data_IF_705213643111
#
_entry.id   IF_705213643111
#
_cell.length_a   1.000
_cell.length_b   1.000
_cell.length_c   1.000
_cell.angle_alpha   90.00
_cell.angle_beta   90.00
_cell.angle_gamma   90.00
#
_symmetry.space_group_name_H-M   'P 1'
#
loop_
_entity.id
_entity.type
_entity.pdbx_description
1 polymer ?
#
# COMPACT_ATOMS: atom_id res chain seq x y z
N UNK A 1 31.95 2.75 14.65
CA UNK A 1 31.94 1.15 14.98
C UNK A 1 31.48 0.59 16.31
N UNK A 2 30.07 0.62 16.72
CA UNK A 2 28.99 0.19 16.91
C UNK A 2 27.91 -0.90 16.27
N UNK A 3 27.50 -0.33 15.17
CA UNK A 3 26.63 -1.13 13.91
C UNK A 3 27.61 -2.63 13.62
N UNK A 4 28.86 -2.90 13.18
CA UNK A 4 29.30 -4.27 13.31
C UNK A 4 29.34 -5.05 14.22
N UNK A 5 28.98 -4.43 15.40
CA UNK A 5 28.52 -5.57 16.30
C UNK A 5 27.32 -6.02 16.60
N UNK A 6 26.36 -5.25 16.03
CA UNK A 6 25.05 -5.07 15.97
C UNK A 6 24.18 -6.55 14.73
N UNK A 7 25.46 -6.39 13.63
CA UNK A 7 25.00 -7.28 12.42
C UNK A 7 25.41 -8.88 12.95
N UNK A 8 26.77 -9.07 13.47
CA UNK A 8 27.20 -10.21 13.99
C UNK A 8 26.63 -10.70 15.41
N UNK A 9 25.46 -10.12 15.89
CA UNK A 9 24.85 -10.68 17.27
C UNK A 9 23.53 -11.60 16.29
N UNK A 10 22.78 -10.78 15.56
CA UNK A 10 21.93 -11.59 14.89
C UNK A 10 22.25 -12.44 14.31
N UNK A 11 23.01 -12.42 13.12
CA UNK A 11 23.64 -13.63 12.04
C UNK A 11 23.99 -15.05 12.84
N UNK A 12 24.49 -14.86 14.13
CA UNK A 12 24.77 -16.16 15.04
C UNK A 12 23.41 -16.61 16.19
N UNK A 13 22.85 -15.83 15.89
CA UNK A 13 21.21 -16.63 17.38
C UNK A 13 20.07 -17.45 16.67
N UNK A 14 20.39 -18.94 16.87
CA UNK A 14 19.99 -19.66 16.75
C UNK A 14 17.92 -19.50 16.77
N UNK A 15 17.80 -18.72 17.85
CA UNK A 15 16.44 -18.25 17.79
C UNK A 15 15.83 -17.20 16.89
N UNK A 16 16.63 -16.88 16.19
CA UNK A 16 16.23 -15.42 15.24
C UNK A 16 16.39 -16.54 13.43
N UNK A 17 16.52 -17.24 13.54
CA UNK A 17 16.18 -18.34 12.34
C UNK A 17 15.18 -19.11 12.49
N UNK A 18 14.49 -19.46 13.48
CA UNK A 18 13.72 -20.30 13.72
C UNK A 18 11.64 -19.44 13.89
N UNK A 19 12.12 -18.56 14.44
CA UNK A 19 10.78 -17.46 14.06
C UNK A 19 11.22 -16.39 13.37
N UNK A 20 10.22 -16.23 12.17
CA UNK A 20 10.02 -15.04 11.39
C UNK A 20 10.37 -13.47 12.01
N UNK A 21 11.32 -13.61 12.92
CA UNK A 21 11.60 -11.87 13.83
C UNK A 21 12.05 -10.88 12.04
N UNK A 22 10.75 -10.62 11.52
CA UNK A 22 11.21 -9.43 10.73
C UNK A 22 12.11 -8.40 11.23
N UNK A 23 12.81 -7.89 9.84
CA UNK A 23 13.94 -6.87 10.19
C UNK A 23 13.55 -5.87 11.04
N UNK A 24 14.07 -5.30 11.66
CA UNK A 24 13.16 -3.35 11.88
C UNK A 24 12.81 -2.63 10.71
N UNK A 25 13.60 -3.12 9.70
CA UNK A 25 13.08 -1.98 8.33
C UNK A 25 12.11 -2.78 7.54
N UNK A 26 11.88 -4.16 7.87
CA UNK A 26 10.29 -4.68 7.70
C UNK A 26 9.36 -4.80 8.33
N UNK A 27 9.54 -3.96 9.61
CA UNK A 27 8.40 -4.24 10.48
C UNK A 27 8.14 -2.98 10.41
N UNK A 28 8.44 -1.76 9.74
CA UNK A 28 7.51 -0.77 9.74
C UNK A 28 7.04 -0.64 8.10
N UNK A 29 7.30 -1.45 7.21
CA UNK A 29 6.37 -1.80 6.37
C UNK A 29 4.61 -2.71 6.41
N UNK A 30 5.66 -3.77 7.83
CA UNK A 30 4.48 -4.73 8.18
C UNK A 30 3.57 -4.09 8.79
N UNK A 31 3.83 -3.08 9.71
CA UNK A 31 2.74 -2.36 10.46
C UNK A 31 1.59 -2.00 9.71
N UNK A 32 1.82 -1.35 8.17
CA UNK A 32 1.17 -0.42 7.85
C UNK A 32 0.03 -1.45 7.16
N UNK A 33 -1.18 -0.91 6.80
CA UNK A 33 -2.12 -1.80 6.05
C UNK A 33 -2.27 -1.03 4.45
N UNK A 34 -2.79 -1.57 3.59
CA UNK A 34 -2.54 -0.85 2.58
C UNK A 34 -4.06 0.22 2.32
N UNK A 35 -4.74 0.22 3.52
CA UNK A 35 -6.04 1.39 3.99
C UNK A 35 -5.47 2.71 4.41
N UNK A 36 -3.76 2.23 4.94
CA UNK A 36 -3.01 3.59 5.04
C UNK A 36 -2.41 4.36 4.57
N UNK A 37 -2.03 3.95 2.79
CA UNK A 37 -1.67 3.95 1.79
C UNK A 37 -2.26 5.39 1.00
N UNK A 38 -1.79 5.89 0.38
CA UNK A 38 -1.84 7.49 -0.37
C UNK A 38 -2.43 6.96 -1.87
N UNK A 39 -2.27 5.08 -2.12
CA UNK A 39 -2.84 5.27 -3.28
C UNK A 39 -3.91 4.16 -3.33
N UNK A 40 -4.51 4.20 -2.50
CA UNK A 40 -5.87 3.26 -1.53
C UNK A 40 -7.04 4.23 -1.41
N UNK A 41 -7.45 4.59 -2.72
CA UNK A 41 -8.70 5.63 -2.65
C UNK A 41 -9.87 5.03 -3.03
N UNK A 42 -10.90 5.86 -2.54
CA UNK A 42 -12.36 5.58 -2.82
C UNK A 42 -12.81 5.96 -3.84
N UNK A 43 -13.16 4.84 -4.60
CA UNK A 43 -13.71 5.18 -6.33
C UNK A 43 -15.49 5.11 -6.27
N UNK A 44 -15.82 6.59 -6.13
CA UNK A 44 -17.18 7.03 -6.41
C UNK A 44 -17.51 6.52 -7.69
N UNK A 45 -18.61 5.82 -8.03
CA UNK A 45 -19.34 5.22 -8.77
C UNK A 45 -20.66 5.76 -8.55
N UNK A 46 -21.57 5.60 -9.62
CA UNK A 46 -22.86 6.18 -9.88
C UNK A 46 -23.82 5.22 -8.83
N UNK A 47 -23.78 4.27 -8.69
CA UNK A 47 -24.40 3.07 -7.77
C UNK A 47 -23.78 2.64 -6.52
N UNK A 48 -22.57 2.35 -6.92
CA UNK A 48 -21.63 2.06 -5.64
C UNK A 48 -20.32 2.65 -5.71
N UNK A 49 -20.00 2.99 -4.50
CA UNK A 49 -18.54 2.96 -4.13
C UNK A 49 -17.47 2.31 -3.52
N UNK A 50 -16.71 2.03 -4.18
CA UNK A 50 -15.60 1.16 -3.52
C UNK A 50 -14.10 1.64 -3.32
N UNK A 51 -13.81 1.15 -2.59
CA UNK A 51 -12.16 1.29 -2.19
C UNK A 51 -11.48 0.70 -3.01
N UNK A 52 -10.14 0.72 -4.17
CA UNK A 52 -9.43 0.05 -3.90
C UNK A 52 -7.47 0.96 -4.67
N UNK A 53 -6.58 -0.25 -4.78
CA UNK A 53 -5.21 0.46 -4.83
C UNK A 53 -5.66 1.39 -6.71
N UNK A 54 -4.92 1.94 -6.75
CA UNK A 54 -4.79 2.45 -8.16
C UNK A 54 -3.61 2.66 -8.38
N UNK A 55 -2.74 2.25 -7.70
CA UNK A 55 -1.08 2.66 -7.91
C UNK A 55 -0.67 1.56 -9.39
N UNK A 56 -1.74 0.45 -10.02
CA UNK A 56 -1.07 -0.18 -10.43
C UNK A 56 -1.68 0.45 -12.37
N UNK A 57 -2.59 1.70 -12.10
CA UNK A 57 -2.51 2.51 -13.09
C UNK A 57 -1.59 3.75 -13.39
N UNK A 58 -1.08 3.69 -14.74
CA UNK A 58 0.07 4.36 -15.40
C UNK A 58 0.43 5.55 -14.52
N UNK A 59 -1.15 6.45 -14.70
CA UNK A 59 -0.90 8.07 -14.18
C UNK A 59 -0.50 8.34 -12.96
N UNK A 60 -1.25 7.33 -11.86
CA UNK A 60 -0.74 7.23 -10.71
C UNK A 60 0.51 6.80 -10.27
N UNK A 61 1.71 6.16 -10.98
CA UNK A 61 3.01 5.49 -10.52
C UNK A 61 3.57 6.13 -10.27
N UNK A 62 3.56 7.00 -10.81
CA UNK A 62 4.97 8.11 -10.81
C UNK A 62 4.62 9.29 -9.49
N UNK A 63 3.17 9.60 -9.23
CA UNK A 63 3.17 10.50 -8.47
C UNK A 63 3.69 10.75 -7.04
N UNK A 64 4.65 11.44 -6.61
CA UNK A 64 4.92 11.61 -5.00
C UNK A 64 3.99 11.79 -4.01
N UNK A 65 2.99 12.90 -4.84
CA UNK A 65 1.62 12.85 -3.87
C UNK A 65 0.93 12.33 -4.39
N UNK A 66 0.15 11.70 -3.40
CA UNK A 66 -1.02 10.65 -2.93
C UNK A 66 -2.13 11.06 -4.24
N UNK A 67 -3.01 10.36 -4.76
CA UNK A 67 -3.98 10.67 -5.39
C UNK A 67 -5.16 11.42 -4.03
N UNK A 68 -6.16 11.89 -4.04
CA UNK A 68 -7.03 12.56 -3.42
C UNK A 68 -7.67 11.06 -3.13
N UNK A 69 -8.17 11.41 -1.95
CA UNK A 69 -8.55 10.36 -1.05
C UNK A 69 -10.08 10.09 -1.85
N UNK A 70 -10.61 11.00 -2.44
CA UNK A 70 -11.88 10.09 -3.76
C UNK A 70 -11.49 10.34 -4.99
N UNK A 71 -11.77 9.50 -5.63
CA UNK A 71 -12.05 9.87 -7.10
C UNK A 71 -12.96 8.89 -7.79
N UNK A 72 -13.85 10.00 -9.09
CA UNK A 72 -14.83 9.32 -9.73
C UNK A 72 -13.98 8.07 -10.60
N UNK A 73 -15.15 7.39 -10.97
CA UNK A 73 -15.05 6.18 -11.47
C UNK A 73 -14.58 6.50 -13.00
N UNK A 74 -14.91 7.71 -13.78
CA UNK A 74 -15.33 8.21 -14.68
C UNK A 74 -13.55 8.69 -15.18
N UNK A 75 -12.75 9.06 -13.94
CA UNK A 75 -11.10 9.64 -14.18
C UNK A 75 -10.35 8.30 -14.19
N UNK A 76 -10.93 7.07 -13.96
CA UNK A 76 -10.22 5.92 -14.16
C UNK A 76 -10.54 4.88 -15.12
N UNK A 77 -11.61 5.17 -15.57
CA UNK A 77 -11.98 4.94 -16.64
C UNK A 77 -11.10 5.50 -18.13
N UNK A 78 -10.82 6.37 -18.19
CA UNK A 78 -10.14 7.44 -19.41
C UNK A 78 -8.88 6.79 -19.47
N UNK A 79 -8.04 5.59 -18.53
CA UNK A 79 -6.91 5.31 -18.31
C UNK A 79 -6.67 3.67 -18.33
N UNK A 80 -8.03 2.94 -17.81
CA UNK A 80 -7.75 1.67 -17.66
C UNK A 80 -9.47 1.09 -18.15
N UNK A 81 -9.39 -0.04 -18.48
CA UNK A 81 -10.27 -0.61 -19.41
C UNK A 81 -11.52 -0.81 -17.73
N UNK A 82 -12.81 -1.41 -18.37
CA UNK A 82 -13.64 -2.32 -17.18
C UNK A 82 -12.97 -3.20 -16.54
N UNK A 83 -12.62 -4.08 -17.37
CA UNK A 83 -12.27 -5.61 -16.82
C UNK A 83 -10.82 -5.40 -15.74
N UNK A 84 -9.89 -4.64 -16.11
CA UNK A 84 -9.08 -4.19 -15.18
C UNK A 84 -9.77 -3.56 -13.93
N UNK A 85 -10.64 -2.67 -14.18
CA UNK A 85 -11.32 -1.64 -12.60
C UNK A 85 -11.40 -3.21 -11.83
N UNK A 86 -12.18 -3.81 -12.32
CA UNK A 86 -13.27 -4.96 -11.91
C UNK A 86 -11.77 -5.93 -11.02
N UNK A 87 -11.29 -6.30 -11.89
CA UNK A 87 -9.90 -6.59 -11.34
C UNK A 87 -9.33 -6.22 -10.39
N UNK A 88 -8.69 -4.56 -10.12
CA UNK A 88 -8.07 -4.23 -8.89
C UNK A 88 -8.88 -4.23 -8.15
N UNK A 89 -9.89 -3.99 -7.71
CA UNK A 89 -11.34 -3.92 -6.98
C UNK A 89 -11.37 -4.92 -6.33
N UNK A 90 -11.47 -6.37 -6.99
CA UNK A 90 -11.89 -6.99 -5.99
C UNK A 90 -10.62 -8.00 -6.02
N UNK A 91 -8.96 -7.19 -6.40
CA UNK A 91 -7.83 -8.11 -5.58
C UNK A 91 -7.85 -7.05 -4.35
N UNK A 92 -7.97 -5.81 -4.11
CA UNK A 92 -7.90 -4.97 -3.56
C UNK A 92 -8.83 -5.19 -1.71
N UNK A 93 -7.82 -4.68 -1.01
CA UNK A 93 -8.56 -5.04 0.30
C UNK A 93 -7.88 -4.18 0.96
N UNK A 94 -8.81 -3.52 2.37
CA UNK A 94 -7.90 -2.44 2.96
C UNK A 94 -7.07 -3.04 3.96
N UNK A 95 -7.51 -4.33 4.52
CA UNK A 95 -7.08 -5.19 5.65
C UNK A 95 -5.98 -5.70 5.29
N UNK A 96 -5.48 -5.70 3.82
CA UNK A 96 -3.69 -6.68 3.33
C UNK A 96 -3.16 -5.93 3.99
N UNK A 97 -1.66 -5.99 4.49
CA UNK A 97 -0.61 -5.75 4.42
C UNK A 97 0.00 -4.98 3.02
N UNK A 98 0.47 -3.79 4.14
CA UNK A 98 0.52 -2.01 2.47
C UNK A 98 1.83 -3.34 1.63
N UNK A 99 2.12 -3.10 0.26
CA UNK A 99 3.03 -3.34 -0.67
C UNK A 99 4.31 -2.80 -0.76
N UNK A 100 5.12 -2.85 -1.09
CA UNK A 100 6.65 -2.59 -1.24
C UNK A 100 6.56 -0.81 -1.88
N UNK A 101 5.42 -0.28 -2.09
CA UNK A 101 5.96 0.82 -2.92
C UNK A 101 4.61 1.81 -1.66
N UNK A 102 4.67 1.15 -0.27
CA UNK A 102 3.41 1.83 0.02
C UNK A 102 4.15 3.52 0.14
N UNK A 103 2.99 3.85 0.56
CA UNK A 103 3.64 5.83 0.96
C UNK A 103 2.28 6.22 1.81
N UNK A 104 2.47 6.41 2.97
CA UNK A 104 1.79 7.18 4.00
C UNK A 104 1.32 7.96 3.59
N UNK A 105 0.06 7.95 3.75
CA UNK A 105 -1.44 9.35 3.69
C UNK A 105 -0.59 10.00 4.87
N UNK A 106 -0.38 11.21 4.30
CA UNK A 106 -0.33 12.79 5.34
C UNK A 106 -1.45 13.47 5.10
N UNK A 107 -2.63 12.72 4.40
CA UNK A 107 -3.80 14.21 4.87
C UNK A 107 -5.12 13.76 5.64
N UNK A 108 -5.77 14.40 6.03
CA UNK A 108 -6.91 14.17 7.07
C UNK A 108 -8.01 13.15 6.22
N UNK A 109 -8.20 12.37 7.12
CA UNK A 109 -9.39 11.30 5.93
C UNK A 109 -10.35 12.00 6.78
N UNK A 110 -11.53 12.83 6.14
CA UNK A 110 -12.98 13.01 6.81
C UNK A 110 -13.85 11.86 6.92
N UNK A 111 -14.01 11.62 8.23
CA UNK A 111 -14.71 10.32 8.84
C UNK A 111 -16.22 10.42 8.52
#
# INVERSE_FOLDING_TARGET
MKEKKIDKYYKNNFLYRSHTMMLPEMHEKTIHLCQDCSFFVKIIGKQENKSACIKPIPIYKNKAKGPRPEIDIYEILKHISSKELMHLVETSSAHKTACSEFVKYSGVRSQ
#
